data_IF_103490594722
#
_entry.id   IF_103490594722
#
_cell.length_a   1.000
_cell.length_b   1.000
_cell.length_c   1.000
_cell.angle_alpha   90.00
_cell.angle_beta   90.00
_cell.angle_gamma   90.00
#
_symmetry.space_group_name_H-M   'P 1'
#
loop_
_entity.id
_entity.type
_entity.pdbx_description
1 polymer ?
#
# COMPACT_ATOMS: atom_id res chain seq x y z
N UNK A 1 -115.67 27.94 -15.03
CA UNK A 1 -114.55 26.77 -14.33
C UNK A 1 -113.65 26.25 -14.91
N UNK A 2 -113.86 26.30 -16.54
CA UNK A 2 -112.31 26.24 -17.15
C UNK A 2 -111.18 26.62 -16.90
N UNK A 3 -110.40 28.10 -16.26
CA UNK A 3 -109.51 29.07 -16.52
C UNK A 3 -108.87 28.73 -15.23
N UNK A 4 -109.76 28.30 -14.32
CA UNK A 4 -108.74 27.79 -13.10
C UNK A 4 -107.83 26.45 -13.44
N UNK A 5 -108.60 25.42 -14.12
CA UNK A 5 -108.11 23.82 -13.94
C UNK A 5 -106.78 24.15 -15.08
N UNK A 6 -106.47 25.59 -15.99
CA UNK A 6 -105.62 25.45 -16.87
C UNK A 6 -104.48 26.26 -16.03
N UNK A 7 -104.68 27.45 -15.29
CA UNK A 7 -103.61 27.63 -14.31
C UNK A 7 -103.26 26.62 -13.90
N UNK A 8 -103.60 25.97 -12.86
CA UNK A 8 -103.60 25.03 -11.92
C UNK A 8 -102.26 23.93 -12.62
N UNK A 9 -103.08 23.67 -14.13
CA UNK A 9 -102.02 23.05 -14.91
C UNK A 9 -100.65 23.27 -15.42
N UNK A 10 -100.62 24.74 -15.59
CA UNK A 10 -99.50 25.43 -15.96
C UNK A 10 -98.89 25.64 -14.79
N UNK A 11 -98.94 25.64 -13.70
CA UNK A 11 -98.79 25.71 -12.40
C UNK A 11 -97.66 24.58 -12.13
N UNK A 12 -98.44 23.97 -12.34
CA UNK A 12 -97.86 22.03 -11.92
C UNK A 12 -96.92 21.44 -13.19
N UNK A 13 -96.64 22.22 -14.24
CA UNK A 13 -95.64 22.00 -15.29
C UNK A 13 -95.00 23.11 -15.21
N UNK A 14 -94.32 23.97 -14.57
CA UNK A 14 -93.45 25.05 -13.91
C UNK A 14 -92.91 24.56 -12.43
N UNK A 15 -93.46 23.80 -11.93
CA UNK A 15 -92.63 23.29 -11.23
C UNK A 15 -92.22 22.28 -11.32
N UNK A 16 -92.49 21.48 -12.09
CA UNK A 16 -91.68 20.11 -12.62
C UNK A 16 -90.27 20.03 -12.88
N UNK A 17 -90.44 20.96 -14.02
CA UNK A 17 -89.13 21.74 -14.87
C UNK A 17 -88.06 22.22 -13.66
N UNK A 18 -88.43 22.68 -12.31
CA UNK A 18 -87.49 23.29 -11.06
C UNK A 18 -86.71 21.94 -10.88
N UNK A 19 -86.82 20.73 -11.20
CA UNK A 19 -86.53 20.10 -10.71
C UNK A 19 -85.48 19.17 -10.90
N UNK A 20 -85.55 19.31 -12.55
CA UNK A 20 -84.39 18.77 -13.66
C UNK A 20 -82.87 19.56 -13.12
N UNK A 21 -82.90 20.97 -12.62
CA UNK A 21 -82.00 22.06 -12.91
C UNK A 21 -80.91 21.63 -11.47
N UNK A 22 -81.75 21.27 -10.38
CA UNK A 22 -80.50 21.23 -9.21
C UNK A 22 -79.14 20.14 -9.17
N UNK A 23 -79.47 19.01 -9.69
CA UNK A 23 -78.73 17.56 -9.44
C UNK A 23 -77.15 18.18 -10.69
N UNK A 24 -78.00 18.67 -11.85
CA UNK A 24 -76.69 19.17 -12.83
C UNK A 24 -75.55 20.65 -12.12
N UNK A 25 -75.78 21.42 -11.31
CA UNK A 25 -75.12 22.34 -10.63
C UNK A 25 -74.30 21.56 -9.88
N UNK A 26 -75.00 20.82 -9.05
CA UNK A 26 -73.81 20.24 -7.79
C UNK A 26 -73.06 19.05 -8.59
N UNK A 27 -73.58 18.29 -9.35
CA UNK A 27 -72.11 17.79 -10.05
C UNK A 27 -70.78 18.68 -10.92
N UNK A 28 -71.11 20.18 -10.90
CA UNK A 28 -70.35 20.77 -11.70
C UNK A 28 -69.16 21.09 -10.61
N UNK A 29 -69.50 21.55 -9.69
CA UNK A 29 -68.95 21.87 -8.20
C UNK A 29 -67.88 20.55 -7.91
N UNK A 30 -68.29 19.83 -8.06
CA UNK A 30 -67.79 18.73 -7.80
C UNK A 30 -66.69 18.22 -8.31
N UNK A 31 -67.18 18.55 -9.70
CA UNK A 31 -65.73 17.68 -10.56
C UNK A 31 -64.73 19.26 -10.87
N UNK A 32 -64.90 20.34 -11.17
CA UNK A 32 -64.40 21.74 -10.52
C UNK A 32 -63.44 21.73 -9.23
N UNK A 33 -63.78 20.98 -8.13
CA UNK A 33 -63.40 20.67 -7.23
C UNK A 33 -62.11 19.57 -7.21
N UNK A 34 -62.53 18.68 -7.43
CA UNK A 34 -61.84 17.20 -7.81
C UNK A 34 -60.39 18.04 -8.59
N UNK A 35 -60.98 18.68 -9.79
CA UNK A 35 -59.96 19.21 -11.20
C UNK A 35 -58.98 20.17 -9.77
N UNK A 36 -59.22 20.29 -8.94
CA UNK A 36 -58.32 21.61 -7.81
C UNK A 36 -57.92 21.07 -7.38
N UNK A 37 -57.98 19.54 -6.56
CA UNK A 37 -57.53 18.80 -5.92
C UNK A 37 -56.32 17.85 -6.82
N UNK A 38 -56.65 17.06 -8.18
CA UNK A 38 -56.03 16.67 -9.17
C UNK A 38 -54.36 17.68 -9.42
N UNK A 39 -55.09 18.68 -9.46
CA UNK A 39 -53.82 20.56 -9.68
C UNK A 39 -52.84 20.34 -8.40
N UNK A 40 -53.32 20.20 -7.41
CA UNK A 40 -52.62 20.63 -6.50
C UNK A 40 -51.44 19.42 -6.40
N UNK A 41 -52.26 18.28 -6.39
CA UNK A 41 -50.93 17.21 -6.02
C UNK A 41 -49.94 17.00 -7.55
N UNK A 42 -50.33 16.91 -8.55
CA UNK A 42 -49.57 17.48 -9.64
C UNK A 42 -48.91 18.40 -9.26
N UNK A 43 -49.13 19.81 -8.82
CA UNK A 43 -48.19 20.58 -8.37
C UNK A 43 -46.90 20.20 -7.67
N UNK A 44 -47.85 19.61 -6.57
CA UNK A 44 -46.59 18.87 -5.67
C UNK A 44 -45.51 17.69 -6.10
N UNK A 45 -46.11 16.44 -6.93
CA UNK A 45 -45.08 15.54 -7.42
C UNK A 45 -44.23 16.79 -8.19
N UNK A 46 -44.43 17.63 -9.15
CA UNK A 46 -43.84 19.11 -9.89
C UNK A 46 -42.80 19.23 -9.03
N UNK A 47 -43.11 19.44 -8.19
CA UNK A 47 -42.23 20.20 -6.89
C UNK A 47 -40.96 18.94 -6.28
N UNK A 48 -42.08 17.81 -6.08
CA UNK A 48 -40.97 16.61 -5.82
C UNK A 48 -39.55 16.15 -7.09
N UNK A 49 -40.50 16.16 -8.32
CA UNK A 49 -39.63 15.82 -8.97
C UNK A 49 -38.21 16.50 -9.20
N UNK A 50 -38.52 17.64 -9.44
CA UNK A 50 -37.55 19.11 -9.68
C UNK A 50 -36.56 18.71 -8.68
N UNK A 51 -37.01 18.76 -6.90
CA UNK A 51 -36.12 18.46 -5.84
C UNK A 51 -35.18 16.93 -6.28
N UNK A 52 -35.75 15.75 -6.61
CA UNK A 52 -35.33 14.68 -6.99
C UNK A 52 -33.95 14.93 -8.01
N UNK A 53 -34.39 15.26 -9.20
CA UNK A 53 -33.64 15.82 -10.18
C UNK A 53 -32.51 16.40 -9.90
N UNK A 54 -32.63 17.92 -8.95
CA UNK A 54 -31.28 18.52 -8.63
C UNK A 54 -30.57 17.49 -7.83
N UNK A 55 -31.22 16.90 -6.66
CA UNK A 55 -30.15 15.97 -6.05
C UNK A 55 -29.57 15.16 -7.20
N UNK A 56 -30.03 14.01 -7.64
CA UNK A 56 -29.49 13.34 -8.76
C UNK A 56 -28.44 14.10 -9.82
N UNK A 57 -28.66 15.12 -9.46
CA UNK A 57 -27.59 16.23 -10.24
C UNK A 57 -26.41 16.70 -9.87
N UNK A 58 -26.68 16.74 -8.65
CA UNK A 58 -25.82 17.17 -7.05
C UNK A 58 -24.86 15.66 -6.68
N UNK A 59 -24.95 14.63 -6.55
CA UNK A 59 -24.97 13.33 -6.59
C UNK A 59 -24.29 12.53 -7.17
N UNK A 60 -24.37 13.03 -8.86
CA UNK A 60 -23.39 12.86 -10.24
C UNK A 60 -22.09 13.73 -9.93
N UNK A 61 -22.33 14.70 -9.63
CA UNK A 61 -21.10 15.77 -9.98
C UNK A 61 -20.42 15.38 -8.74
N UNK A 62 -20.88 15.00 -7.19
CA UNK A 62 -19.98 14.28 -6.18
C UNK A 62 -18.98 12.81 -6.45
N UNK A 63 -19.85 11.88 -7.30
CA UNK A 63 -19.51 11.30 -7.85
C UNK A 63 -18.06 11.53 -8.74
N UNK A 64 -18.45 11.74 -9.67
CA UNK A 64 -17.65 11.88 -10.96
C UNK A 64 -16.33 12.71 -10.01
N UNK A 65 -16.42 14.02 -9.51
CA UNK A 65 -15.14 14.21 -8.32
C UNK A 65 -14.47 13.44 -7.47
N UNK A 66 -15.30 12.48 -6.76
CA UNK A 66 -15.03 11.59 -6.26
C UNK A 66 -13.95 10.41 -7.04
N UNK A 67 -14.57 10.13 -8.78
CA UNK A 67 -13.79 9.08 -9.56
C UNK A 67 -12.86 9.57 -9.91
N UNK A 68 -12.76 10.67 -10.21
CA UNK A 68 -11.14 11.80 -10.89
C UNK A 68 -10.05 11.95 -9.70
N UNK A 69 -10.40 11.87 -8.34
CA UNK A 69 -9.86 12.12 -6.86
C UNK A 69 -9.34 10.57 -6.85
N UNK A 70 -10.07 9.79 -6.90
CA UNK A 70 -9.80 8.31 -6.83
C UNK A 70 -8.40 8.24 -8.14
N UNK A 71 -8.87 8.50 -9.50
CA UNK A 71 -7.71 7.82 -10.39
C UNK A 71 -6.94 8.59 -10.33
N UNK A 72 -6.35 10.15 -9.52
CA UNK A 72 -5.46 10.77 -9.14
C UNK A 72 -4.47 10.20 -7.83
N UNK A 73 -5.51 9.57 -6.91
CA UNK A 73 -4.97 9.11 -6.46
C UNK A 73 -4.12 7.54 -6.76
N UNK A 74 -5.03 6.42 -7.74
CA UNK A 74 -4.31 5.51 -8.09
C UNK A 74 -3.20 5.83 -8.87
N UNK A 75 -2.79 6.67 -9.72
CA UNK A 75 -1.90 7.26 -10.62
C UNK A 75 -0.55 7.29 -9.32
N UNK A 76 -0.70 8.25 -8.34
CA UNK A 76 -0.11 8.44 -7.47
C UNK A 76 0.42 7.39 -6.88
N UNK A 77 -0.11 6.44 -6.30
CA UNK A 77 -0.03 5.40 -5.70
C UNK A 77 0.90 4.06 -6.75
N UNK A 78 0.73 4.21 -8.08
CA UNK A 78 1.41 3.92 -8.77
C UNK A 78 3.00 4.12 -9.30
N UNK A 79 3.04 5.47 -9.43
CA UNK A 79 4.12 5.93 -9.32
C UNK A 79 5.23 5.72 -8.17
N UNK A 80 4.60 6.06 -7.01
CA UNK A 80 5.43 5.58 -5.85
C UNK A 80 5.23 4.29 -5.60
N UNK A 81 4.99 3.52 -5.81
CA UNK A 81 5.18 1.67 -6.15
C UNK A 81 6.34 1.43 -6.78
N UNK A 82 6.29 1.98 -7.81
CA UNK A 82 7.51 1.82 -9.17
C UNK A 82 8.72 2.48 -8.51
N UNK A 83 8.71 4.01 -8.06
CA UNK A 83 9.69 4.45 -7.71
C UNK A 83 10.41 3.77 -5.70
N UNK A 84 9.45 3.19 -5.31
CA UNK A 84 9.69 2.13 -4.01
C UNK A 84 10.27 1.20 -4.40
N UNK A 85 9.83 0.42 -5.70
CA UNK A 85 10.55 -1.28 -6.13
C UNK A 85 12.23 -0.51 -6.98
N UNK A 86 11.99 0.63 -7.46
CA UNK A 86 13.51 0.82 -7.99
C UNK A 86 14.47 0.92 -7.11
N UNK A 87 13.93 1.90 -6.17
CA UNK A 87 14.78 1.89 -4.61
C UNK A 87 15.08 0.66 -3.70
N UNK A 88 14.11 0.09 -3.80
CA UNK A 88 14.46 -1.15 -2.89
C UNK A 88 15.83 -1.94 -3.95
N UNK A 89 15.60 -2.15 -5.41
CA UNK A 89 16.80 -3.12 -6.28
C UNK A 89 18.33 -2.21 -6.29
N UNK A 90 18.22 -1.02 -5.90
CA UNK A 90 19.33 -0.60 -5.58
C UNK A 90 19.86 -0.21 -4.61
N UNK A 91 18.91 -0.36 -3.25
CA UNK A 91 19.61 -0.86 -1.76
C UNK A 91 20.00 -1.94 -1.91
N UNK A 92 18.95 -3.10 -2.26
CA UNK A 92 20.05 -4.73 -2.84
C UNK A 92 21.28 -4.91 -3.43
N UNK A 93 21.52 -4.12 -4.38
CA UNK A 93 22.65 -3.99 -4.68
C UNK A 93 23.56 -2.87 -4.35
N UNK A 94 23.46 -2.23 -4.17
CA UNK A 94 24.65 -1.65 -3.10
C UNK A 94 24.94 -2.47 -2.08
N UNK A 95 24.08 -3.34 -1.05
CA UNK A 95 24.40 -3.69 -0.20
C UNK A 95 25.35 -5.19 -0.38
N UNK A 96 24.79 -5.49 -1.85
CA UNK A 96 25.83 -6.93 -2.06
C UNK A 96 27.25 -6.41 -2.50
N UNK A 97 26.98 -5.11 -3.44
CA UNK A 97 28.26 -4.27 -3.58
C UNK A 97 29.16 -4.14 -2.13
N UNK A 98 28.43 -3.84 -1.32
CA UNK A 98 29.40 -3.64 -0.30
C UNK A 98 29.86 -4.60 1.02
N UNK A 99 29.20 -6.02 0.56
CA UNK A 99 29.68 -7.25 1.13
C UNK A 99 30.84 -7.63 0.49
N UNK A 100 30.18 -7.79 -0.90
CA UNK A 100 31.57 -8.19 -1.96
C UNK A 100 33.14 -7.49 -1.38
N UNK A 101 32.73 -6.19 -1.63
CA UNK A 101 33.85 -4.82 -1.24
C UNK A 101 34.87 -5.08 0.27
N UNK A 102 33.68 -5.13 1.51
CA UNK A 102 34.48 -5.65 2.45
C UNK A 102 35.02 -6.95 2.69
N UNK A 103 34.46 -8.24 2.18
CA UNK A 103 35.41 -9.52 1.70
C UNK A 103 36.81 -9.15 1.19
N UNK A 104 36.56 -8.32 -0.10
CA UNK A 104 38.06 -8.06 -0.34
C UNK A 104 38.72 -7.54 0.44
N UNK A 105 38.24 -5.86 1.10
CA UNK A 105 39.38 -5.44 1.91
C UNK A 105 39.52 -6.37 3.04
N UNK A 106 39.22 -7.45 3.60
CA UNK A 106 39.34 -8.26 4.70
C UNK A 106 40.26 -9.02 4.38
N UNK A 107 40.30 -9.66 2.76
CA UNK A 107 41.27 -10.67 2.61
C UNK A 107 42.50 -9.89 2.17
N UNK A 108 42.35 -8.56 1.53
CA UNK A 108 43.39 -8.19 1.36
C UNK A 108 44.19 -7.58 2.27
N UNK A 109 43.94 -7.03 3.24
CA UNK A 109 44.05 -6.51 4.76
C UNK A 109 45.01 -7.96 5.50
N UNK A 110 44.68 -9.29 5.11
CA UNK A 110 44.89 -10.45 5.93
C UNK A 110 46.41 -10.72 4.90
N UNK A 111 46.23 -10.62 3.53
CA UNK A 111 47.15 -11.05 2.79
C UNK A 111 48.14 -10.16 2.71
N UNK A 112 48.31 -8.56 3.08
CA UNK A 112 48.89 -7.39 3.37
C UNK A 112 49.72 -7.80 4.61
N UNK A 113 48.83 -8.34 5.91
CA UNK A 113 49.59 -8.04 7.03
C UNK A 113 50.53 -9.35 7.07
N UNK A 114 49.93 -10.70 6.58
CA UNK A 114 50.82 -11.93 6.52
C UNK A 114 51.87 -11.77 5.50
N UNK A 115 51.63 -11.23 4.44
CA UNK A 115 53.31 -10.69 3.94
C UNK A 115 54.18 -10.33 4.36
N UNK A 116 53.64 -9.02 5.50
CA UNK A 116 54.89 -8.07 6.15
C UNK A 116 55.48 -9.33 7.04
N UNK A 117 54.87 -10.32 7.79
CA UNK A 117 55.22 -11.06 8.73
C UNK A 117 56.13 -12.10 7.94
N UNK A 118 55.90 -12.97 7.15
CA UNK A 118 57.04 -13.48 6.02
C UNK A 118 57.71 -13.09 5.30
N UNK A 119 58.13 -11.59 5.55
CA UNK A 119 59.02 -10.76 4.82
C UNK A 119 59.73 -10.30 6.49
N UNK A 120 59.90 -10.51 7.69
CA UNK A 120 60.31 -10.29 8.75
C UNK A 120 61.13 -11.37 8.54
N UNK A 121 62.18 -11.36 9.32
CA UNK A 121 63.45 -12.01 10.30
C UNK A 121 62.15 -13.39 11.16
N UNK A 122 62.64 -14.48 10.63
CA UNK A 122 61.86 -15.89 11.29
C UNK A 122 61.36 -15.50 13.05
N UNK A 123 62.65 -15.32 13.57
CA UNK A 123 62.94 -15.01 14.90
C UNK A 123 61.73 -14.19 15.70
N UNK A 124 61.50 -13.03 14.92
CA UNK A 124 61.00 -11.82 15.77
C UNK A 124 59.21 -11.86 15.52
N UNK A 125 58.76 -12.36 13.90
CA UNK A 125 57.73 -12.95 13.38
C UNK A 125 57.03 -14.03 14.08
N UNK A 126 58.19 -15.05 15.00
CA UNK A 126 57.81 -16.13 15.66
C UNK A 126 57.13 -15.93 16.50
N UNK A 127 58.26 -15.13 17.58
CA UNK A 127 57.94 -14.30 18.92
C UNK A 127 56.36 -13.32 18.61
N UNK A 128 56.03 -12.54 17.93
CA UNK A 128 55.15 -11.84 17.97
C UNK A 128 54.07 -12.45 17.47
N UNK A 129 53.99 -13.58 16.75
CA UNK A 129 52.55 -14.73 16.66
C UNK A 129 52.24 -15.40 17.79
N UNK A 130 53.17 -16.01 18.83
CA UNK A 130 53.51 -16.70 19.47
C UNK A 130 52.30 -15.91 21.07
N UNK A 131 52.47 -14.46 20.68
CA UNK A 131 51.61 -13.83 21.35
C UNK A 131 50.18 -13.27 21.10
N UNK A 132 49.86 -13.92 19.93
CA UNK A 132 48.28 -13.78 19.53
C UNK A 132 47.53 -15.28 19.92
N UNK A 133 46.33 -14.74 19.89
CA UNK A 133 45.26 -15.88 20.13
C UNK A 133 45.33 -16.96 18.88
N UNK A 134 45.08 -18.10 19.43
CA UNK A 134 45.43 -19.22 18.31
C UNK A 134 44.73 -19.08 16.76
N UNK A 135 43.53 -18.44 16.92
CA UNK A 135 42.58 -17.89 15.35
C UNK A 135 43.13 -16.90 14.85
N UNK A 136 43.50 -16.00 15.51
CA UNK A 136 43.96 -14.76 14.63
C UNK A 136 45.44 -15.13 13.92
N UNK A 137 46.59 -16.20 14.72
CA UNK A 137 47.23 -16.37 14.48
C UNK A 137 47.17 -17.42 13.14
N UNK A 138 46.51 -18.79 12.95
CA UNK A 138 46.18 -19.46 11.99
C UNK A 138 45.49 -18.27 10.78
N UNK A 139 44.31 -17.59 11.08
CA UNK A 139 44.31 -16.74 10.04
C UNK A 139 45.62 -15.55 9.04
N UNK A 140 46.36 -15.43 9.93
CA UNK A 140 47.68 -14.52 9.47
C UNK A 140 48.61 -15.90 8.84
N UNK A 141 48.72 -17.07 9.26
CA UNK A 141 49.58 -17.91 8.29
C UNK A 141 48.97 -18.82 7.66
N UNK A 142 47.67 -18.82 7.33
CA UNK A 142 47.04 -19.36 6.05
C UNK A 142 47.46 -19.30 5.01
N UNK A 143 47.59 -17.88 4.95
CA UNK A 143 47.83 -17.24 3.77
C UNK A 143 49.03 -17.37 2.85
N UNK A 144 50.14 -17.42 3.94
CA UNK A 144 51.65 -17.70 3.52
C UNK A 144 52.14 -18.99 2.96
N UNK A 145 53.29 -19.19 2.43
CA UNK A 145 53.98 -19.96 1.87
C UNK A 145 54.43 -20.89 3.34
N UNK A 146 54.02 -22.42 2.41
CA UNK A 146 54.19 -23.22 3.92
C UNK A 146 55.74 -23.40 4.66
N UNK A 147 56.91 -22.79 3.45
CA UNK A 147 58.22 -22.68 3.87
C UNK A 147 58.27 -21.62 5.17
N UNK A 148 57.48 -20.62 4.99
CA UNK A 148 57.72 -19.55 5.61
C UNK A 148 56.59 -19.70 7.05
N UNK A 149 55.66 -20.26 7.29
CA UNK A 149 54.68 -21.45 8.12
C UNK A 149 55.59 -21.97 8.66
N UNK A 150 56.51 -23.05 8.23
CA UNK A 150 57.27 -23.93 8.59
C UNK A 150 58.76 -23.06 10.27
N UNK A 151 59.29 -21.91 9.33
CA UNK A 151 60.04 -21.36 9.71
C UNK A 151 59.49 -20.11 11.04
N UNK A 152 58.26 -19.41 10.89
CA UNK A 152 57.49 -19.54 12.33
C UNK A 152 57.16 -20.38 13.15
N UNK A 153 56.86 -21.35 12.59
CA UNK A 153 56.00 -22.62 13.84
C UNK A 153 57.32 -23.20 14.41
N UNK A 154 58.96 -23.33 14.32
CA UNK A 154 59.79 -23.32 14.68
C UNK A 154 60.49 -22.22 15.56
N UNK A 155 59.88 -21.13 15.60
CA UNK A 155 60.13 -20.35 16.71
C UNK A 155 59.71 -20.13 17.69
N UNK A 156 58.36 -20.71 18.25
CA UNK A 156 57.23 -20.58 18.87
C UNK A 156 57.04 -22.16 20.27
N UNK A 157 56.37 -22.22 21.03
CA UNK A 157 56.61 -23.63 21.89
C UNK A 157 55.91 -24.28 21.06
N UNK A 158 56.35 -25.59 21.48
CA UNK A 158 56.11 -26.98 20.43
C UNK A 158 54.52 -27.12 20.44
N UNK A 159 53.84 -26.83 21.82
CA UNK A 159 52.36 -27.13 22.23
C UNK A 159 51.57 -26.01 21.26
N UNK A 160 52.07 -24.40 21.26
CA UNK A 160 51.06 -23.85 20.64
C UNK A 160 51.68 -24.22 19.08
N UNK A 161 52.48 -24.53 18.19
CA UNK A 161 53.00 -25.01 17.24
C UNK A 161 51.97 -26.33 16.22
N UNK A 162 51.85 -27.27 17.44
CA UNK A 162 50.99 -28.45 17.18
C UNK A 162 49.45 -28.34 17.31
N UNK A 163 49.07 -27.19 18.34
CA UNK A 163 47.88 -26.93 18.17
C UNK A 163 47.17 -26.02 17.17
N UNK A 164 48.40 -24.84 16.55
CA UNK A 164 48.25 -23.95 15.37
C UNK A 164 48.09 -25.07 14.27
N UNK A 165 48.98 -25.73 13.76
CA UNK A 165 49.01 -26.92 12.83
C UNK A 165 47.36 -27.91 12.79
N UNK A 166 47.36 -27.84 13.74
CA UNK A 166 45.87 -28.65 13.86
C UNK A 166 44.55 -27.33 13.04
N UNK A 167 44.39 -26.40 13.55
CA UNK A 167 43.62 -25.37 13.50
C UNK A 167 43.66 -25.21 11.52
N UNK A 168 45.15 -24.97 11.52
CA UNK A 168 45.48 -24.59 9.74
C UNK A 168 44.74 -26.21 9.13
N UNK A 169 44.68 -27.28 9.57
CA UNK A 169 44.49 -28.33 9.01
C UNK A 169 43.15 -28.25 8.51
N UNK A 170 42.30 -27.59 9.63
CA UNK A 170 40.76 -27.85 9.87
C UNK A 170 40.51 -26.89 8.70
N UNK A 171 41.53 -25.67 8.15
CA UNK A 171 41.02 -24.58 7.27
C UNK A 171 40.15 -23.57 8.05
N UNK A 172 39.71 -22.28 7.34
CA UNK A 172 39.04 -21.35 7.51
C UNK A 172 37.46 -21.90 8.30
N UNK A 173 36.46 -21.34 8.84
CA UNK A 173 36.82 -20.33 9.96
C UNK A 173 37.60 -21.11 11.28
N UNK A 174 38.82 -19.98 11.29
CA UNK A 174 39.42 -20.72 12.80
C UNK A 174 38.98 -20.52 13.86
N UNK A 175 38.25 -21.56 14.02
CA UNK A 175 37.81 -21.63 15.42
C UNK A 175 38.75 -22.00 16.76
N UNK A 176 38.73 -21.63 17.95
CA UNK A 176 39.63 -21.90 18.95
C UNK A 176 39.35 -23.74 19.75
N UNK A 177 40.63 -24.23 20.09
CA UNK A 177 39.98 -25.59 19.71
C UNK A 177 40.08 -25.85 21.68
N UNK A 178 39.19 -26.06 22.02
CA UNK A 178 39.19 -25.96 23.88
C UNK A 178 39.82 -27.64 23.98
#
# INVERSE_FOLDING_TARGET
>A
MLKKTILNKIITLLFISNMAFGDVITCNEIFEERKAEITNELNKINEQKKLMSLFYGEQKKLNDKKLEELKLQEQKIESLLKEAKDRENNIKDLIKQNEDLLAMIENKKTQKISQTYSKMKDSKAGAIIDNMPLNEAAELLFPMDSKDIGKILAKMPPQKAAKLTEILKKGPPFEEIE
#
